data_IF_049379326588
#
_entry.id   IF_049379326588
#
_cell.length_a   1.000
_cell.length_b   1.000
_cell.length_c   1.000
_cell.angle_alpha   90.00
_cell.angle_beta   90.00
_cell.angle_gamma   90.00
#
_symmetry.space_group_name_H-M   'P 1'
#
loop_
_entity.id
_entity.type
_entity.pdbx_description
1 polymer ?
#
# COMPACT_ATOMS: atom_id res chain seq x y z
N UNK A 1 12.52 2.38 -1.61
CA UNK A 1 11.39 1.82 -1.34
C UNK A 1 11.30 0.47 -1.62
N UNK A 2 10.33 -0.29 -0.97
CA UNK A 2 10.02 -1.54 -1.25
C UNK A 2 9.75 -1.74 -2.11
N UNK A 3 10.03 -2.86 -3.57
CA UNK A 3 9.16 -2.61 -4.87
C UNK A 3 7.15 -2.86 -4.61
N UNK A 4 6.80 -2.30 -6.03
CA UNK A 4 5.59 -2.41 -6.13
C UNK A 4 4.47 -4.17 -5.11
N UNK A 5 5.74 -4.72 -5.96
CA UNK A 5 5.00 -6.56 -5.59
C UNK A 5 5.07 -6.82 -4.25
N UNK A 6 6.10 -6.09 -3.16
CA UNK A 6 6.34 -6.23 -1.69
C UNK A 6 4.77 -5.60 -1.16
N UNK A 7 4.66 -4.60 -1.53
CA UNK A 7 3.44 -3.48 -0.88
C UNK A 7 2.23 -4.33 -1.30
N UNK A 8 1.70 -4.81 -2.39
CA UNK A 8 0.75 -5.88 -3.13
C UNK A 8 0.63 -7.60 -1.88
N UNK A 9 2.11 -7.65 -1.76
CA UNK A 9 1.88 -9.01 -1.39
C UNK A 9 2.03 -8.81 0.41
N UNK A 10 2.39 -7.32 1.17
CA UNK A 10 1.95 -7.17 2.63
C UNK A 10 0.14 -6.94 2.45
N UNK A 11 -0.49 -5.69 1.21
CA UNK A 11 -1.77 -6.05 1.30
C UNK A 11 -2.67 -6.94 1.70
N UNK A 12 -1.87 -8.27 0.90
CA UNK A 12 -2.82 -9.37 0.49
C UNK A 12 -2.05 -10.15 1.72
N UNK A 13 -1.41 -10.44 2.84
CA UNK A 13 -1.69 -10.84 4.01
C UNK A 13 -2.18 -9.94 4.77
N UNK A 14 -2.21 -9.12 5.02
CA UNK A 14 -2.92 -8.03 6.44
C UNK A 14 -4.36 -8.05 5.75
N UNK A 15 -5.35 -8.16 4.52
CA UNK A 15 -6.24 -7.99 4.13
C UNK A 15 -7.43 -8.47 5.33
N UNK A 16 -8.29 -8.24 6.08
CA UNK A 16 -9.28 -8.98 6.46
C UNK A 16 -10.61 -8.48 7.24
N UNK A 17 -11.68 -8.96 7.22
CA UNK A 17 -13.43 -8.06 7.16
C UNK A 17 -13.67 -7.28 5.72
N UNK A 18 -13.33 -6.04 5.69
CA UNK A 18 -13.80 -5.06 5.27
C UNK A 18 -12.74 -4.60 4.15
N UNK A 19 -11.11 -4.92 4.45
CA UNK A 19 -10.46 -5.00 3.27
C UNK A 19 -10.44 -6.13 2.38
N UNK A 20 -10.84 -7.21 2.83
CA UNK A 20 -10.69 -8.25 2.18
C UNK A 20 -12.24 -8.44 1.06
N UNK A 21 -13.38 -7.67 1.90
CA UNK A 21 -14.41 -7.61 0.72
C UNK A 21 -14.07 -6.89 -0.25
N UNK A 22 -12.96 -5.83 -0.40
CA UNK A 22 -12.85 -5.03 -1.16
C UNK A 22 -11.61 -4.41 -1.39
N UNK A 23 -10.86 -5.51 -1.57
CA UNK A 23 -9.52 -5.60 -1.31
C UNK A 23 -8.72 -4.88 -3.21
N UNK A 24 -9.49 -5.00 -3.83
CA UNK A 24 -8.90 -4.26 -5.09
C UNK A 24 -8.84 -3.02 -4.67
N UNK A 25 -9.93 -2.20 -3.93
CA UNK A 25 -9.25 -0.94 -3.47
C UNK A 25 -8.43 -0.86 -2.39
N UNK A 26 -7.73 -1.51 -1.39
CA UNK A 26 -7.37 -1.77 -0.58
C UNK A 26 -6.11 -1.93 -1.03
N UNK A 27 -5.64 -2.92 -2.36
CA UNK A 27 -4.41 -3.30 -2.81
C UNK A 27 -4.39 -1.91 -3.44
N UNK A 28 -4.85 -1.50 -4.17
CA UNK A 28 -4.65 -0.29 -5.26
C UNK A 28 -4.70 1.23 -4.23
N UNK A 29 -4.50 1.06 -2.82
CA UNK A 29 -4.59 2.23 -2.00
C UNK A 29 -3.04 1.95 -1.73
N UNK A 30 -2.53 0.77 -1.55
CA UNK A 30 -0.91 -0.08 -0.95
C UNK A 30 0.22 0.18 -1.88
N UNK A 31 -0.52 0.51 -3.27
CA UNK A 31 0.27 1.27 -4.49
C UNK A 31 0.18 2.60 -4.91
N UNK A 32 -0.58 3.17 -4.24
CA UNK A 32 -1.07 4.71 -4.55
C UNK A 32 -0.15 5.77 -4.59
N UNK A 33 0.38 5.93 -3.46
CA UNK A 33 1.67 6.40 -3.63
C UNK A 33 2.53 6.62 -4.54
N UNK A 34 3.42 5.54 -4.60
CA UNK A 34 4.04 5.01 -6.37
C UNK A 34 3.44 5.50 -7.33
N UNK A 35 2.34 5.05 -7.43
CA UNK A 35 1.42 5.15 -8.83
C UNK A 35 1.61 6.96 -8.86
N UNK A 36 1.38 7.49 -8.04
CA UNK A 36 1.59 9.19 -8.18
C UNK A 36 2.78 9.94 -8.42
N UNK A 37 3.88 9.10 -8.10
CA UNK A 37 5.62 9.83 -7.90
C UNK A 37 6.06 8.91 -8.94
N UNK A 38 6.45 7.97 -9.25
CA UNK A 38 6.93 6.89 -9.79
C UNK A 38 6.82 6.95 -11.36
N UNK A 39 5.78 7.08 -11.75
CA UNK A 39 5.60 7.88 -13.07
C UNK A 39 6.52 9.05 -13.71
N UNK A 40 6.03 10.04 -12.60
CA UNK A 40 6.70 11.86 -12.75
C UNK A 40 7.83 11.54 -12.63
N UNK A 41 8.64 10.49 -11.19
CA UNK A 41 10.37 10.03 -11.34
C UNK A 41 11.46 9.84 -12.76
N UNK A 42 10.01 8.78 -13.45
CA UNK A 42 10.83 7.75 -14.65
C UNK A 42 10.96 9.11 -15.85
N UNK A 43 9.82 9.71 -16.14
CA UNK A 43 9.32 10.38 -17.46
C UNK A 43 10.29 11.42 -17.48
N UNK A 44 10.42 12.34 -16.29
CA UNK A 44 10.41 13.28 -15.26
C UNK A 44 11.24 13.57 -14.49
N UNK A 45 12.94 13.12 -14.48
CA UNK A 45 13.57 12.89 -12.97
C UNK A 45 13.58 14.43 -12.58
N UNK A 46 13.16 15.64 -13.31
CA UNK A 46 13.60 16.65 -12.84
C UNK A 46 12.24 17.14 -11.98
N UNK A 47 11.81 16.61 -12.11
CA UNK A 47 9.83 16.84 -11.50
C UNK A 47 9.41 16.17 -10.47
N UNK A 48 10.58 15.37 -9.72
CA UNK A 48 10.87 14.16 -8.73
C UNK A 48 10.69 14.61 -7.24
N UNK A 49 11.31 16.23 -6.86
CA UNK A 49 11.14 16.95 -6.20
C UNK A 49 9.84 17.42 -5.47
N UNK A 50 8.90 17.58 -6.55
CA UNK A 50 7.59 18.26 -6.81
C UNK A 50 6.48 17.04 -6.13
N UNK A 51 6.97 15.92 -6.64
CA UNK A 51 6.08 15.02 -6.34
C UNK A 51 6.35 14.29 -5.36
N UNK A 52 7.56 14.35 -5.02
CA UNK A 52 8.01 13.21 -3.90
C UNK A 52 7.05 13.65 -2.01
N UNK A 53 7.10 15.05 -2.01
CA UNK A 53 5.86 15.15 -0.83
C UNK A 53 4.57 14.36 -1.00
N UNK A 54 4.32 13.73 -2.09
CA UNK A 54 3.06 12.62 -2.34
C UNK A 54 2.93 11.48 -1.33
N UNK A 55 3.97 10.98 -0.93
CA UNK A 55 4.48 10.05 -0.16
C UNK A 55 4.03 10.68 1.48
N UNK A 56 3.76 11.76 1.47
CA UNK A 56 3.18 12.46 3.08
C UNK A 56 1.54 11.40 3.04
N UNK A 57 1.63 11.26 4.82
CA UNK A 57 0.55 11.23 4.98
C UNK A 57 -0.53 12.25 4.99
N UNK A 58 0.11 13.46 4.91
CA UNK A 58 -1.18 14.63 4.86
C UNK A 58 -1.56 14.91 3.46
N UNK A 59 -0.75 14.39 2.30
CA UNK A 59 -0.87 14.27 0.93
C UNK A 59 -1.85 13.39 0.68
N UNK A 60 -1.25 12.32 1.09
CA UNK A 60 -1.78 10.86 0.45
C UNK A 60 -3.51 11.19 0.71
N UNK A 61 -3.65 11.47 1.73
CA UNK A 61 -5.08 11.35 2.47
C UNK A 61 -6.48 12.39 1.58
N UNK A 62 -6.12 13.60 0.63
CA UNK A 62 -7.16 14.17 -0.06
C UNK A 62 -6.62 13.04 -1.13
N UNK A 63 -5.46 12.70 -1.57
CA UNK A 63 -5.63 12.12 -3.06
C UNK A 63 -6.03 10.74 -2.85
N UNK A 64 -6.49 10.00 -1.70
CA UNK A 64 -7.35 8.85 -1.87
C UNK A 64 -8.81 9.74 -1.96
N UNK A 65 -9.21 10.37 -1.06
CA UNK A 65 -10.54 11.11 -1.04
C UNK A 65 -10.93 11.60 -2.60
N UNK A 66 -9.97 12.03 -3.05
CA UNK A 66 -10.15 12.45 -4.82
C UNK A 66 -10.51 10.94 -5.48
N UNK A 67 -9.47 10.11 -5.37
CA UNK A 67 -9.66 8.23 -5.92
C UNK A 67 -11.18 8.04 -5.61
N UNK A 68 -11.73 8.34 -4.23
CA UNK A 68 -12.88 7.92 -3.41
C UNK A 68 -14.11 8.45 -4.77
N UNK A 69 -13.98 9.61 -5.05
CA UNK A 69 -15.24 10.44 -5.46
C UNK A 69 -15.71 9.93 -7.13
N UNK A 70 -14.37 8.92 -7.83
CA UNK A 70 -15.07 8.20 -8.76
C UNK A 70 -15.61 7.17 -8.56
N UNK A 71 -16.31 6.74 -7.35
CA UNK A 71 -17.29 5.77 -6.66
C UNK A 71 -19.29 6.34 -6.65
N UNK A 72 -19.63 5.27 -6.69
CA UNK A 72 -20.76 5.73 -6.72
C UNK A 72 -21.36 6.27 -4.78
N UNK A 73 -22.04 6.86 -4.62
CA UNK A 73 -22.03 7.62 -3.29
C UNK A 73 -22.43 6.45 -2.22
N UNK A 74 -23.09 5.19 -2.54
CA UNK A 74 -23.57 3.99 -1.47
C UNK A 74 -21.97 3.56 -0.91
N UNK A 75 -20.78 3.32 -1.46
CA UNK A 75 -19.71 2.90 -1.73
C UNK A 75 -18.65 3.57 -1.54
N UNK A 76 -18.42 5.02 -1.62
CA UNK A 76 -17.49 6.23 -1.30
C UNK A 76 -16.70 5.66 -0.17
N UNK A 77 -17.66 5.90 1.11
CA UNK A 77 -16.92 6.25 2.42
C UNK A 77 -15.83 4.65 2.44
N UNK A 78 -16.44 3.78 1.95
CA UNK A 78 -16.02 2.47 2.43
C UNK A 78 -14.77 1.78 1.29
N UNK A 79 -14.78 2.61 0.09
CA UNK A 79 -13.52 2.88 -1.12
C UNK A 79 -12.35 4.04 -0.42
N UNK A 80 -12.82 5.20 -0.01
CA UNK A 80 -12.12 5.92 0.61
C UNK A 80 -11.24 5.01 1.72
N UNK A 81 -12.11 4.32 2.85
CA UNK A 81 -11.41 3.96 3.76
C UNK A 81 -10.62 2.95 3.29
N UNK A 82 -10.72 2.05 2.16
CA UNK A 82 -10.16 0.92 1.68
C UNK A 82 -8.42 1.72 1.51
N UNK A 83 -8.76 2.69 0.33
CA UNK A 83 -7.37 3.01 -0.16
C UNK A 83 -7.03 3.77 0.84
N UNK A 84 -7.41 4.73 1.77
CA UNK A 84 -6.89 5.17 2.89
C UNK A 84 -5.70 4.08 3.68
N UNK A 85 -6.51 3.20 4.06
CA UNK A 85 -5.92 2.10 4.92
C UNK A 85 -4.65 1.51 4.14
N UNK A 86 -4.69 1.04 2.44
CA UNK A 86 -4.04 0.95 1.55
C UNK A 86 -2.18 1.59 1.63
N UNK A 87 -2.92 3.09 1.48
CA UNK A 87 -1.67 3.86 1.20
C UNK A 87 -1.32 4.21 2.77
N UNK A 88 -1.74 3.37 3.87
CA UNK A 88 -1.28 3.52 5.40
C UNK A 88 -0.25 2.75 5.25
N UNK A 89 -0.56 1.50 5.07
CA UNK A 89 0.11 0.21 4.71
C UNK A 89 1.17 0.59 4.16
N UNK A 90 1.21 1.42 2.95
CA UNK A 90 2.29 1.73 2.11
C UNK A 90 3.52 2.34 3.12
N UNK A 91 2.91 3.39 3.58
CA UNK A 91 4.24 4.82 4.30
C UNK A 91 4.22 4.01 5.40
N UNK A 92 3.65 2.71 6.07
CA UNK A 92 4.03 2.46 7.23
C UNK A 92 5.24 1.55 6.72
N UNK A 93 5.29 0.62 5.78
CA UNK A 93 6.58 -0.45 4.88
C UNK A 93 7.88 0.64 4.55
N UNK A 94 7.51 2.12 4.23
CA UNK A 94 8.19 2.83 4.09
C UNK A 94 8.93 3.27 4.90
N UNK A 95 8.41 3.33 6.42
CA UNK A 95 9.01 4.12 6.88
C UNK A 95 9.67 2.55 8.06
N UNK A 96 9.84 1.31 7.38
CA UNK A 96 10.41 0.34 8.45
C UNK A 96 11.48 0.53 7.20
N UNK A 97 12.12 1.26 5.86
CA UNK A 97 13.20 1.47 5.57
C UNK A 97 14.45 2.33 6.24
N UNK A 98 15.58 1.69 5.94
CA UNK A 98 16.62 2.78 5.99
C UNK A 98 16.59 3.55 4.76
N UNK A 99 17.45 4.68 4.66
CA UNK A 99 17.43 5.56 3.80
C UNK A 99 19.15 6.65 3.88
N UNK A 100 19.43 6.42 2.73
CA UNK A 100 20.11 7.78 2.37
C UNK A 100 20.33 9.55 2.31
N UNK A 101 18.78 9.71 2.80
CA UNK A 101 18.57 11.05 2.94
C UNK A 101 16.74 10.95 3.42
N UNK A 102 16.71 12.60 3.45
CA UNK A 102 15.06 12.33 3.99
C UNK A 102 14.18 12.10 2.68
N UNK A 103 13.66 11.17 2.64
CA UNK A 103 12.60 10.42 1.44
C UNK A 103 11.39 10.76 2.04
N UNK A 104 11.24 10.46 2.91
CA UNK A 104 9.59 10.65 3.13
C UNK A 104 9.12 11.75 4.67
N UNK A 105 8.62 12.66 4.29
CA UNK A 105 8.15 13.89 4.77
C UNK A 105 6.53 13.35 5.77
N UNK A 106 6.85 12.84 6.57
CA UNK A 106 5.11 12.50 7.51
C UNK A 106 4.61 13.18 7.61
N UNK A 107 5.21 14.77 8.15
CA UNK A 107 4.51 15.86 8.66
C UNK A 107 4.58 17.27 7.34
N UNK A 108 4.81 16.89 6.26
CA UNK A 108 4.95 17.66 5.20
C UNK A 108 2.95 18.34 4.85
N UNK A 109 2.64 19.70 4.47
CA UNK A 109 3.66 20.99 4.36
C UNK A 109 4.16 21.68 5.63
N UNK A 110 3.92 20.72 6.93
CA UNK A 110 3.92 21.61 8.06
C UNK A 110 5.43 21.26 9.03
N UNK A 111 6.22 20.45 8.25
CA UNK A 111 7.21 19.93 8.69
C UNK A 111 7.86 19.45 7.12
N UNK A 112 9.33 19.80 6.71
CA UNK A 112 10.35 19.25 6.17
C UNK A 112 11.16 17.96 6.51
N UNK A 113 11.03 17.78 8.43
CA UNK A 113 11.72 16.59 8.95
C UNK A 113 11.25 15.07 8.03
N UNK A 114 12.41 14.77 7.45
CA UNK A 114 12.44 13.14 7.00
C UNK A 114 11.95 12.25 8.47
N UNK A 115 10.97 11.32 8.54
CA UNK A 115 10.79 10.35 9.76
C UNK A 115 10.75 8.76 8.86
N UNK A 116 11.57 7.99 9.84
CA UNK A 116 11.79 6.75 9.42
C UNK A 116 12.20 5.86 11.03
N UNK A 117 12.09 4.43 10.81
CA UNK A 117 11.85 3.74 11.65
C UNK A 117 13.40 2.84 11.33
N UNK A 118 13.63 2.85 10.06
CA UNK A 118 14.96 1.77 9.40
C UNK A 118 15.63 0.60 10.08
N UNK A 119 14.29 -0.03 9.85
CA UNK A 119 14.47 -1.61 10.26
C UNK A 119 15.13 -2.31 9.57
N UNK A 120 15.42 -2.20 8.44
CA UNK A 120 16.00 -2.90 6.86
C UNK A 120 16.49 -2.03 5.92
N UNK A 121 17.37 -2.40 4.81
CA UNK A 121 18.06 -1.98 3.81
C UNK A 121 16.64 -1.88 2.85
N UNK A 122 16.07 -1.21 2.06
CA UNK A 122 15.49 -1.24 0.48
C UNK A 122 16.31 -2.20 -0.05
N UNK A 123 17.25 -3.18 -0.70
CA UNK A 123 17.74 -3.70 -1.15
C UNK A 123 17.47 -5.47 -1.10
N UNK A 124 17.43 -5.38 1.06
CA UNK A 124 17.30 -6.61 1.44
C UNK A 124 15.57 -6.60 1.22
N UNK A 125 14.17 -6.12 1.03
CA UNK A 125 12.90 -6.05 0.33
C UNK A 125 13.45 -6.77 -1.26
N UNK A 126 14.26 -6.86 -1.35
CA UNK A 126 14.37 -7.32 -2.75
C UNK A 126 15.14 -8.40 -2.91
N UNK A 127 15.89 -8.69 -2.11
CA UNK A 127 15.94 -10.34 -2.00
C UNK A 127 15.50 -11.32 -1.03
N UNK A 128 14.58 -10.41 -0.17
CA UNK A 128 13.02 -11.24 0.63
C UNK A 128 11.73 -11.28 -0.67
N UNK A 129 11.98 -10.87 -1.82
CA UNK A 129 10.88 -10.97 -2.49
C UNK A 129 10.30 -11.99 -2.89
N UNK A 130 10.94 -13.80 -3.28
CA UNK A 130 10.89 -14.38 -3.79
C UNK A 130 10.17 -15.47 -2.34
N UNK A 131 10.76 -15.02 -1.09
CA UNK A 131 10.20 -15.68 0.16
C UNK A 131 8.14 -14.87 0.28
N UNK A 132 8.76 -13.63 0.35
CA UNK A 132 7.54 -12.64 0.54
C UNK A 132 6.14 -13.42 -0.67
N UNK A 133 6.44 -13.43 -2.11
CA UNK A 133 5.56 -14.22 -3.34
C UNK A 133 5.10 -15.06 -2.42
N UNK A 134 6.37 -16.35 -1.97
CA UNK A 134 5.96 -17.48 -1.53
C UNK A 134 5.03 -17.95 -0.49
N UNK A 135 4.93 -16.57 1.07
CA UNK A 135 4.34 -16.87 2.02
C UNK A 135 3.24 -15.73 1.32
N UNK A 136 2.64 -15.16 0.29
CA UNK A 136 1.80 -14.53 0.30
C UNK A 136 0.60 -15.98 -0.35
N UNK A 137 1.23 -16.06 -1.96
CA UNK A 137 1.06 -17.69 -2.35
C UNK A 137 -0.18 -18.83 -1.44
N UNK A 138 1.13 -18.99 -0.18
CA UNK A 138 0.81 -19.97 0.59
C UNK A 138 -0.44 -19.97 1.26
N UNK A 139 -0.59 -18.58 1.78
CA UNK A 139 -1.13 -17.93 2.59
C UNK A 139 -2.61 -17.50 1.64
N UNK A 140 -2.73 -17.09 0.30
CA UNK A 140 -3.61 -17.88 -0.39
C UNK A 140 -4.45 -18.86 -1.06
N UNK A 141 -3.71 -19.58 -1.00
CA UNK A 141 -4.25 -21.06 -1.06
C UNK A 141 -5.22 -21.71 0.22
N UNK A 142 -4.53 -20.94 1.11
CA UNK A 142 -4.98 -21.78 2.20
C UNK A 142 -6.44 -20.99 3.09
N UNK A 143 -6.26 -19.92 2.46
CA UNK A 143 -7.38 -18.85 2.99
C UNK A 143 -8.71 -19.64 1.95
N UNK A 144 -8.18 -19.57 0.28
CA UNK A 144 -9.18 -20.52 -0.59
C UNK A 144 -9.83 -21.27 0.12
N UNK A 145 -8.29 -22.67 0.58
CA UNK A 145 -9.26 -23.99 0.50
C UNK A 145 -10.11 -23.86 2.18
N UNK A 146 -10.20 -23.14 2.83
CA UNK A 146 -10.52 -22.68 3.84
C UNK A 146 -12.39 -22.05 3.34
N UNK A 147 -12.15 -21.23 2.74
CA UNK A 147 -13.77 -20.67 1.93
C UNK A 147 -14.40 -21.62 1.06
N UNK A 148 -13.55 -22.71 0.69
CA UNK A 148 -13.98 -23.98 0.15
C UNK A 148 -14.74 -24.84 0.76
N UNK A 149 -14.38 -25.10 1.97
CA UNK A 149 -14.69 -25.91 2.86
C UNK A 149 -16.11 -25.34 3.60
N UNK A 150 -16.05 -24.06 3.85
CA UNK A 150 -17.44 -22.94 4.71
C UNK A 150 -18.16 -23.38 3.94
N UNK A 151 -18.08 -23.24 2.27
CA UNK A 151 -19.30 -23.20 1.70
C UNK A 151 -20.04 -24.78 0.91
N UNK A 152 -19.09 -26.00 1.46
CA UNK A 152 -19.26 -27.03 1.41
C UNK A 152 -21.55 -27.57 2.18
N UNK A 153 -22.10 -27.26 1.71
CA UNK A 153 -23.49 -28.02 1.95
C UNK A 153 -23.74 -28.90 3.27
N UNK A 154 -23.53 -28.69 4.30
CA UNK A 154 -24.09 -29.35 5.66
C UNK A 154 -25.23 -30.69 4.93
N UNK A 155 -24.53 -31.61 4.17
CA UNK A 155 -26.25 -32.11 3.84
C UNK A 155 -26.71 -33.13 5.57
N UNK A 156 -28.00 -32.72 4.52
CA UNK A 156 -29.41 -32.87 5.55
C UNK A 156 -30.16 -33.98 4.60
#
# INVERSE_FOLDING_TARGET
MPDLLTHLCSAQLVRRGLFDRLFPLFALGAVLPDLLSRPAHILFPAAYPFVKPLHSPVLVVPCCALCALLFVRSVRREAFACLLAGALLHLALDACQKQLGPEYFWLFPFSWRGGWIGLFWPEQAIFALPATVAVTLLVSALRRKRRGVAAAPTGS
#
